data_IF_837390826304
#
_entry.id   IF_837390826304
#
_cell.length_a   1.000
_cell.length_b   1.000
_cell.length_c   1.000
_cell.angle_alpha   90.00
_cell.angle_beta   90.00
_cell.angle_gamma   90.00
#
_symmetry.space_group_name_H-M   'P 1'
#
loop_
_entity.id
_entity.type
_entity.pdbx_description
1 polymer ?
#
# COMPACT_ATOMS: atom_id res chain seq x y z
N UNK A 1 -28.21 27.36 -16.63
CA UNK A 1 -27.63 25.86 -16.76
C UNK A 1 -26.68 25.64 -16.11
N UNK A 2 -27.13 25.05 -15.16
CA UNK A 2 -25.79 24.30 -14.27
C UNK A 2 -25.53 23.13 -14.86
N UNK A 3 -24.00 23.35 -15.02
CA UNK A 3 -23.06 22.07 -15.80
C UNK A 3 -22.50 21.21 -14.28
N UNK A 4 -23.86 20.64 -14.21
CA UNK A 4 -22.92 18.90 -12.94
C UNK A 4 -21.92 18.21 -13.92
N UNK A 5 -20.39 19.19 -13.38
CA UNK A 5 -19.24 17.82 -13.64
C UNK A 5 -19.30 16.70 -12.68
N UNK A 6 -19.39 15.68 -13.46
CA UNK A 6 -19.30 14.21 -11.85
C UNK A 6 -17.87 13.79 -13.03
N UNK A 7 -16.83 13.96 -11.67
CA UNK A 7 -15.98 13.14 -11.83
C UNK A 7 -15.73 12.38 -10.94
N UNK A 8 -16.07 11.13 -11.52
CA UNK A 8 -16.16 9.24 -10.33
C UNK A 8 -15.27 8.90 -10.07
N UNK A 9 -14.38 9.47 -8.89
CA UNK A 9 -13.67 8.41 -9.01
C UNK A 9 -14.27 7.15 -8.08
N UNK A 10 -13.84 6.08 -9.34
CA UNK A 10 -14.79 4.97 -8.30
C UNK A 10 -13.60 4.15 -7.28
N UNK A 11 -14.02 4.64 -6.18
CA UNK A 11 -13.90 4.02 -4.98
C UNK A 11 -14.65 4.07 -4.39
N UNK A 12 -16.06 3.48 -4.64
CA UNK A 12 -17.04 3.01 -4.22
C UNK A 12 -17.16 1.76 -4.57
N UNK A 13 -17.60 0.49 -3.83
CA UNK A 13 -17.54 -1.35 -4.26
C UNK A 13 -19.50 -1.27 -4.82
N UNK A 14 -19.77 -0.28 -4.87
CA UNK A 14 -21.80 -0.30 -5.41
C UNK A 14 -21.87 0.21 -6.66
N UNK A 15 -20.74 0.40 -7.48
CA UNK A 15 -21.32 1.31 -8.73
C UNK A 15 -20.68 0.46 -9.85
N UNK A 16 -20.80 -0.70 -10.18
CA UNK A 16 -20.73 -1.18 -11.68
C UNK A 16 -20.22 -0.32 -12.40
N UNK A 17 -19.17 -0.52 -13.07
CA UNK A 17 -19.37 0.22 -14.34
C UNK A 17 -20.12 0.81 -15.47
N UNK A 18 -21.08 -0.51 -15.18
CA UNK A 18 -22.08 -0.58 -16.50
C UNK A 18 -23.33 0.69 -16.02
N UNK A 19 -23.16 0.88 -14.77
CA UNK A 19 -24.29 1.68 -14.02
C UNK A 19 -24.00 2.97 -14.24
N UNK A 20 -22.75 3.07 -14.00
CA UNK A 20 -22.26 5.00 -14.00
C UNK A 20 -21.80 5.08 -15.79
N UNK A 21 -22.26 4.23 -16.87
CA UNK A 21 -22.22 4.22 -18.16
C UNK A 21 -23.69 4.80 -18.32
N UNK A 22 -24.45 4.02 -17.76
CA UNK A 22 -26.27 4.25 -17.69
C UNK A 22 -26.79 5.09 -17.51
N UNK A 23 -26.22 6.09 -16.73
CA UNK A 23 -26.40 7.48 -15.71
C UNK A 23 -25.60 8.77 -16.32
N UNK A 24 -24.74 8.85 -17.19
CA UNK A 24 -23.93 9.62 -17.21
C UNK A 24 -23.75 9.93 -18.50
N UNK A 25 -24.19 11.41 -19.72
CA UNK A 25 -23.52 11.94 -20.83
C UNK A 25 -22.11 11.63 -21.25
N UNK A 26 -21.05 11.94 -20.01
CA UNK A 26 -19.89 12.26 -20.20
C UNK A 26 -19.16 11.57 -18.98
N UNK A 27 -18.47 10.51 -19.15
CA UNK A 27 -17.59 9.70 -18.18
C UNK A 27 -15.61 10.03 -18.40
N UNK A 28 -15.83 10.08 -17.19
CA UNK A 28 -13.75 10.03 -17.38
C UNK A 28 -13.22 9.09 -16.27
N UNK A 29 -12.78 7.80 -16.28
CA UNK A 29 -11.99 7.05 -16.22
C UNK A 29 -11.00 7.30 -15.30
N UNK A 30 -10.32 7.63 -14.08
CA UNK A 30 -9.07 7.57 -13.73
C UNK A 30 -8.91 6.20 -12.85
N UNK A 31 -7.51 5.89 -13.65
CA UNK A 31 -7.40 4.60 -13.14
C UNK A 31 -6.18 3.99 -13.07
N UNK A 32 -5.51 3.63 -11.96
CA UNK A 32 -4.04 2.97 -11.82
C UNK A 32 -4.33 1.49 -11.18
N UNK A 33 -3.87 0.83 -12.40
CA UNK A 33 -3.70 -0.95 -12.23
C UNK A 33 -3.04 -0.79 -11.25
N UNK A 34 -2.03 -0.60 -10.56
CA UNK A 34 -1.29 -0.47 -9.74
C UNK A 34 -1.60 -0.88 -8.57
N UNK A 35 -2.97 -0.10 -8.01
CA UNK A 35 -3.17 0.35 -7.07
C UNK A 35 -4.67 -0.43 -6.43
N UNK A 36 -5.02 -1.45 -7.07
CA UNK A 36 -5.46 -2.80 -6.67
C UNK A 36 -5.38 -3.27 -5.13
N UNK A 37 -5.73 -3.08 -4.21
CA UNK A 37 -5.52 -3.85 -2.85
C UNK A 37 -6.60 -4.47 -2.31
N UNK A 38 -7.61 -5.08 -2.83
CA UNK A 38 -8.30 -5.59 -2.71
C UNK A 38 -9.02 -6.86 -3.75
N UNK A 39 -9.59 -7.51 -3.25
CA UNK A 39 -10.85 -8.52 -3.91
C UNK A 39 -12.16 -7.77 -4.40
N UNK A 40 -12.54 -6.78 -3.56
CA UNK A 40 -13.45 -6.01 -3.97
C UNK A 40 -13.34 -4.85 -5.20
N UNK A 41 -11.96 -4.57 -5.42
CA UNK A 41 -11.68 -3.57 -6.20
C UNK A 41 -12.25 -3.78 -7.93
N UNK A 42 -12.29 -3.35 -8.39
CA UNK A 42 -12.47 -3.81 -10.05
C UNK A 42 -11.41 -4.61 -10.54
N UNK A 43 -11.30 -6.20 -11.04
CA UNK A 43 -10.69 -6.85 -11.72
C UNK A 43 -9.73 -6.50 -12.47
N UNK A 44 -8.43 -6.62 -12.54
CA UNK A 44 -7.52 -6.40 -13.25
C UNK A 44 -7.37 -6.58 -14.46
N UNK A 45 -7.93 -7.54 -14.59
CA UNK A 45 -8.59 -8.50 -16.68
C UNK A 45 -9.99 -7.27 -17.00
N UNK A 46 -10.40 -6.68 -16.02
CA UNK A 46 -11.65 -5.31 -16.23
C UNK A 46 -10.72 -4.31 -16.54
N UNK A 47 -10.01 -3.67 -15.69
CA UNK A 47 -9.36 -2.45 -15.85
C UNK A 47 -8.17 -2.56 -16.72
N UNK A 48 -7.66 -3.64 -16.99
CA UNK A 48 -6.90 -3.77 -18.10
C UNK A 48 -7.75 -3.67 -19.70
N UNK A 49 -9.07 -4.32 -19.76
CA UNK A 49 -9.50 -4.27 -20.89
C UNK A 49 -10.63 -3.12 -21.44
N UNK A 50 -10.77 -2.23 -19.99
CA UNK A 50 -11.26 -0.75 -19.69
C UNK A 50 -9.97 0.25 -20.54
N UNK A 51 -8.70 -0.02 -20.52
CA UNK A 51 -7.62 0.48 -20.86
C UNK A 51 -6.88 0.45 -22.03
N UNK A 52 -7.37 -0.64 -22.76
CA UNK A 52 -7.26 -1.21 -23.65
C UNK A 52 -8.15 -0.79 -24.84
N UNK A 53 -9.82 -0.58 -24.58
CA UNK A 53 -10.62 -0.08 -24.96
C UNK A 53 -10.28 1.63 -25.29
N UNK A 54 -9.65 2.00 -24.30
CA UNK A 54 -9.40 3.59 -24.19
C UNK A 54 -8.56 4.03 -25.18
N UNK A 55 -7.50 3.05 -25.46
CA UNK A 55 -6.26 3.04 -26.07
C UNK A 55 -6.68 3.05 -27.84
N UNK A 56 -7.35 2.04 -28.15
CA UNK A 56 -7.90 1.70 -29.48
C UNK A 56 -8.59 2.71 -29.53
N UNK A 57 -9.21 3.50 -29.01
CA UNK A 57 -10.27 5.20 -29.32
C UNK A 57 -9.56 6.16 -29.51
N UNK A 58 -8.49 5.93 -28.93
CA UNK A 58 -7.78 7.26 -29.28
C UNK A 58 -7.64 8.29 -28.09
N UNK A 59 -8.53 7.44 -26.67
CA UNK A 59 -8.80 8.55 -25.20
C UNK A 59 -8.38 7.60 -24.34
N UNK A 60 -6.99 7.09 -24.70
CA UNK A 60 -6.19 6.69 -23.61
C UNK A 60 -4.75 7.95 -22.95
N UNK A 61 -5.09 9.20 -22.15
CA UNK A 61 -3.96 9.56 -21.47
C UNK A 61 -2.95 9.45 -20.41
N UNK A 62 -2.08 8.75 -20.89
CA UNK A 62 -1.30 8.12 -19.51
C UNK A 62 -0.90 9.14 -18.45
N UNK A 63 -0.56 9.51 -17.30
CA UNK A 63 -0.34 10.70 -16.78
C UNK A 63 0.92 10.00 -16.23
N UNK A 64 2.09 10.55 -16.72
CA UNK A 64 3.44 10.28 -16.82
C UNK A 64 4.24 10.96 -15.77
N UNK A 65 3.76 12.08 -15.40
CA UNK A 65 4.58 13.27 -14.15
C UNK A 65 4.21 12.59 -12.99
N UNK A 66 5.18 12.12 -12.09
CA UNK A 66 4.92 12.27 -10.60
C UNK A 66 5.74 13.63 -9.71
N UNK A 67 4.92 13.67 -9.63
CA UNK A 67 4.96 14.99 -8.59
C UNK A 67 5.12 15.05 -7.19
N UNK A 68 5.01 13.94 -6.85
CA UNK A 68 4.76 14.12 -5.32
C UNK A 68 5.90 13.41 -4.65
N UNK A 69 6.39 12.94 -4.88
CA UNK A 69 7.81 11.80 -4.19
C UNK A 69 8.87 12.92 -4.70
N UNK A 70 9.91 13.47 -3.47
CA UNK A 70 10.90 14.29 -3.62
C UNK A 70 12.09 13.34 -3.66
N UNK A 71 12.07 12.30 -4.98
CA UNK A 71 13.13 12.19 -5.25
C UNK A 71 13.21 11.93 -6.69
N UNK A 72 14.89 12.04 -6.59
CA UNK A 72 15.28 12.50 -8.34
C UNK A 72 15.04 11.95 -9.32
N UNK A 73 14.88 10.09 -9.08
CA UNK A 73 14.67 8.81 -9.98
C UNK A 73 13.24 8.48 -9.90
N UNK A 74 12.77 7.57 -10.65
CA UNK A 74 11.70 6.81 -10.76
C UNK A 74 11.75 5.49 -8.99
N UNK A 75 11.31 6.21 -8.28
CA UNK A 75 11.19 5.30 -6.82
C UNK A 75 10.02 4.38 -6.98
N UNK A 76 8.69 4.98 -7.48
CA UNK A 76 7.91 4.09 -7.63
C UNK A 76 7.89 2.65 -8.55
N UNK A 77 8.79 3.08 -9.56
CA UNK A 77 9.16 1.92 -10.28
C UNK A 77 10.26 0.80 -9.60
N UNK A 78 11.29 1.75 -8.97
CA UNK A 78 11.85 0.77 -8.03
C UNK A 78 11.20 0.23 -7.08
N UNK A 79 10.43 0.41 -6.07
CA UNK A 79 9.48 -0.16 -5.32
C UNK A 79 8.68 -1.20 -5.58
N UNK A 80 8.36 -0.71 -7.13
CA UNK A 80 7.45 -1.74 -8.00
C UNK A 80 8.38 -3.37 -8.14
N UNK A 81 9.82 -2.77 -8.74
CA UNK A 81 10.74 -3.76 -9.13
C UNK A 81 11.33 -4.60 -7.95
N UNK A 82 11.28 -4.15 -7.06
CA UNK A 82 11.83 -4.28 -5.77
C UNK A 82 11.00 -5.55 -5.00
N UNK A 83 9.91 -5.07 -5.22
CA UNK A 83 8.96 -6.22 -5.14
C UNK A 83 7.67 -7.29 -5.79
N UNK A 84 8.66 -7.21 -7.19
CA UNK A 84 8.52 -8.06 -8.26
C UNK A 84 9.27 -9.21 -7.91
N UNK A 85 9.00 -10.21 -9.13
CA UNK A 85 10.05 -11.37 -9.63
C UNK A 85 10.99 -11.14 -10.68
N UNK A 86 11.36 -9.85 -10.77
CA UNK A 86 12.83 -9.30 -11.51
C UNK A 86 13.09 -8.83 -10.72
N UNK A 87 13.20 -8.14 -9.16
CA UNK A 87 14.35 -6.93 -8.58
C UNK A 87 15.23 -6.51 -9.14
N UNK A 88 15.23 -5.51 -8.80
CA UNK A 88 16.91 -4.77 -9.21
C UNK A 88 17.65 -5.25 -9.03
N UNK A 89 19.17 -5.14 -9.84
CA UNK A 89 20.17 -5.93 -9.56
C UNK A 89 21.48 -4.64 -8.52
N UNK A 90 21.19 -3.74 -8.48
CA UNK A 90 21.46 -2.99 -7.99
C UNK A 90 20.96 -1.79 -6.96
N UNK A 91 21.17 -1.01 -6.25
CA UNK A 91 20.64 -0.09 -5.38
C UNK A 91 20.89 1.11 -6.59
N UNK A 92 19.73 2.02 -6.40
CA UNK A 92 19.16 3.23 -7.08
C UNK A 92 19.23 4.21 -5.84
N UNK A 93 19.83 5.54 -6.61
CA UNK A 93 20.51 6.77 -5.68
C UNK A 93 19.25 7.70 -6.05
N UNK A 94 18.37 7.76 -5.23
CA UNK A 94 17.07 8.66 -5.08
C UNK A 94 17.94 10.48 -4.72
N UNK A 95 18.77 10.55 -4.65
CA UNK A 95 19.16 12.14 -4.48
C UNK A 95 18.56 12.76 -2.60
N UNK A 96 17.98 13.50 -2.50
CA UNK A 96 17.95 13.74 -1.38
C UNK A 96 16.47 12.89 -0.78
N UNK A 97 16.20 11.98 -1.42
CA UNK A 97 14.94 10.82 -0.89
C UNK A 97 15.87 10.15 0.63
N UNK A 98 15.40 9.96 1.21
CA UNK A 98 15.67 9.35 2.89
C UNK A 98 15.06 8.19 2.38
N UNK A 99 15.79 6.98 1.64
CA UNK A 99 15.18 5.59 1.92
C UNK A 99 16.53 4.98 2.88
N UNK A 100 15.91 3.91 3.93
CA UNK A 100 16.72 3.50 5.25
C UNK A 100 16.04 2.02 5.25
N UNK A 101 16.41 1.07 5.42
CA UNK A 101 16.62 -0.49 6.01
C UNK A 101 17.14 -0.47 7.16
N UNK A 102 15.60 -0.46 8.35
CA UNK A 102 16.42 -0.65 9.84
C UNK A 102 15.89 -2.31 10.22
N UNK A 103 16.76 -2.47 11.15
CA UNK A 103 16.60 -3.62 11.62
C UNK A 103 16.24 -3.99 13.10
N UNK A 104 16.18 -2.96 13.85
CA UNK A 104 15.46 -2.85 15.28
C UNK A 104 14.34 -1.54 14.85
N UNK A 105 12.91 -2.12 15.41
CA UNK A 105 11.44 -1.20 15.37
C UNK A 105 12.31 -0.18 16.24
N UNK A 106 12.43 -0.22 17.45
CA UNK A 106 12.48 0.76 18.32
C UNK A 106 13.54 1.93 17.83
N UNK A 107 14.91 1.49 17.19
CA UNK A 107 15.26 2.43 16.36
C UNK A 107 14.54 3.29 15.18
N UNK A 108 14.16 2.83 14.50
CA UNK A 108 13.25 3.36 13.22
C UNK A 108 11.98 4.34 13.78
N UNK A 109 11.19 3.42 15.02
CA UNK A 109 10.17 4.97 15.57
C UNK A 109 11.12 5.63 16.13
N UNK A 110 12.45 5.69 17.00
CA UNK A 110 12.68 7.02 17.07
C UNK A 110 13.02 8.27 16.18
N UNK A 111 13.76 7.57 15.25
CA UNK A 111 13.89 8.75 14.26
C UNK A 111 12.93 9.13 13.24
N UNK A 112 11.47 7.91 13.48
CA UNK A 112 10.70 8.32 12.92
C UNK A 112 9.63 9.55 13.62
N UNK A 113 9.86 9.71 14.91
CA UNK A 113 9.38 10.82 16.03
C UNK A 113 10.14 12.24 15.79
N UNK A 114 11.65 11.73 15.50
CA UNK A 114 12.41 13.12 14.96
C UNK A 114 11.96 14.02 13.82
N UNK A 115 11.63 13.50 12.79
CA UNK A 115 10.91 13.35 11.86
C UNK A 115 9.32 14.02 11.74
N UNK A 116 8.92 13.37 12.81
CA UNK A 116 7.77 13.95 13.35
C UNK A 116 7.66 15.54 13.87
N UNK A 117 8.69 15.60 14.29
CA UNK A 117 8.97 17.12 15.11
C UNK A 117 8.82 18.08 14.22
N UNK A 118 10.04 17.31 13.11
CA UNK A 118 11.26 18.24 11.90
C UNK A 118 10.39 18.76 11.26
N UNK A 119 9.00 17.87 10.80
CA UNK A 119 8.04 18.21 9.04
C UNK A 119 6.81 17.44 9.72
N UNK A 120 5.76 16.98 10.64
CA UNK A 120 5.01 16.54 10.59
C UNK A 120 4.12 15.55 10.17
N UNK A 121 3.21 15.15 9.84
CA UNK A 121 2.72 14.12 8.89
C UNK A 121 3.85 12.91 8.64
N UNK A 122 4.84 12.48 9.73
CA UNK A 122 5.67 11.37 9.75
C UNK A 122 4.84 10.03 10.62
N UNK A 123 4.44 8.80 9.95
CA UNK A 123 3.71 7.93 10.16
C UNK A 123 4.21 6.63 10.19
N UNK A 124 3.62 5.63 11.53
CA UNK A 124 4.06 4.21 11.01
C UNK A 124 2.93 3.78 10.52
N UNK A 125 3.27 2.92 9.25
CA UNK A 125 2.25 1.85 8.60
C UNK A 125 2.72 0.67 8.35
N UNK A 126 1.71 -0.58 8.12
CA UNK A 126 1.68 -1.16 8.53
C UNK A 126 0.75 -2.34 7.15
N UNK A 127 1.28 -3.21 6.58
CA UNK A 127 0.45 -4.30 5.82
C UNK A 127 -0.59 -5.09 7.01
N UNK A 128 -1.81 -6.22 6.77
CA UNK A 128 -2.32 -6.56 7.85
C UNK A 128 -2.02 -7.65 8.02
N UNK A 129 -1.03 -7.72 8.65
CA UNK A 129 -0.11 -9.01 8.99
C UNK A 129 -0.15 -9.24 10.31
N UNK A 130 -1.28 -8.49 11.84
CA UNK A 130 -1.43 -9.00 13.00
C UNK A 130 -3.06 -8.70 13.11
N UNK A 131 -3.30 -9.34 14.63
CA UNK A 131 -4.88 -9.54 14.37
C UNK A 131 -4.97 -8.30 15.10
N UNK A 132 -6.37 -7.40 15.06
CA UNK A 132 -7.14 -6.32 15.73
C UNK A 132 -7.34 -6.30 16.83
N UNK A 133 -6.92 -6.95 18.04
CA UNK A 133 -7.73 -6.92 19.58
C UNK A 133 -7.93 -5.77 20.35
N UNK A 134 -7.15 -4.86 19.57
CA UNK A 134 -7.60 -3.46 20.24
C UNK A 134 -9.47 -2.57 19.98
N UNK A 135 -9.37 -3.37 19.04
CA UNK A 135 -10.67 -3.43 18.35
C UNK A 135 -12.07 -3.48 19.25
N UNK A 136 -11.87 -4.42 19.97
CA UNK A 136 -12.63 -5.46 21.04
C UNK A 136 -12.56 -5.03 22.35
N UNK A 137 -10.61 -4.56 22.84
CA UNK A 137 -10.78 -4.46 24.25
C UNK A 137 -9.78 -3.15 23.73
N UNK A 138 -9.61 -2.21 24.49
CA UNK A 138 -9.61 -1.13 23.95
C UNK A 138 -7.79 -0.80 24.52
N UNK A 139 -8.18 -1.69 25.69
CA UNK A 139 -6.21 -1.52 26.52
C UNK A 139 -4.98 -2.72 25.87
N UNK A 140 -5.76 -3.53 24.98
CA UNK A 140 -5.28 -4.70 24.10
C UNK A 140 -4.06 -3.86 23.54
N UNK A 141 -2.88 -4.51 23.06
CA UNK A 141 -1.76 -4.24 22.00
C UNK A 141 -1.91 -5.13 20.75
N UNK A 142 -2.06 -4.40 19.94
CA UNK A 142 -2.00 -5.72 18.37
C UNK A 142 -0.78 -5.67 17.72
N UNK A 143 0.03 -5.24 17.97
CA UNK A 143 1.42 -5.39 17.23
C UNK A 143 2.44 -5.57 18.52
N UNK A 144 3.38 -6.62 18.49
CA UNK A 144 4.46 -6.77 19.51
C UNK A 144 5.63 -7.29 18.68
N UNK A 145 6.57 -6.47 18.19
CA UNK A 145 7.96 -6.57 17.62
C UNK A 145 9.14 -5.89 18.33
N UNK A 146 10.59 -6.74 18.63
CA UNK A 146 11.90 -6.03 18.91
C UNK A 146 11.00 -5.76 20.81
N UNK A 147 9.92 -6.07 20.69
CA UNK A 147 9.93 -5.42 22.58
C UNK A 147 8.74 -4.15 22.54
N UNK A 148 8.80 -3.92 21.77
CA UNK A 148 7.79 -2.66 21.23
C UNK A 148 6.26 -3.00 20.75
N UNK A 149 5.66 -2.77 21.89
CA UNK A 149 3.96 -2.94 21.71
C UNK A 149 3.33 -1.76 20.99
N UNK A 150 2.91 -1.87 20.16
CA UNK A 150 2.07 -1.06 19.63
C UNK A 150 0.25 -1.38 19.14
N UNK A 151 -0.46 -0.15 18.62
CA UNK A 151 -2.02 -0.37 18.50
C UNK A 151 -2.18 -0.04 17.25
N UNK A 152 -3.13 -0.90 16.05
CA UNK A 152 -3.48 -0.22 15.37
C UNK A 152 -4.26 0.84 15.13
N UNK A 153 -4.55 1.82 13.99
CA UNK A 153 -5.26 3.01 14.58
C UNK A 153 -6.08 2.66 15.07
N UNK A 154 -7.03 3.47 15.87
CA UNK A 154 -8.06 4.02 16.59
C UNK A 154 -9.62 4.53 16.23
N UNK A 155 -9.30 5.41 15.11
CA UNK A 155 -10.27 5.60 13.94
C UNK A 155 -9.85 5.15 12.79
N UNK A 156 -10.65 5.00 11.49
CA UNK A 156 -10.89 4.79 10.39
C UNK A 156 -10.42 6.38 9.66
N UNK A 157 -11.35 6.56 10.17
CA UNK A 157 -11.36 8.09 9.17
C UNK A 157 -10.93 9.22 10.14
N UNK A 158 -10.05 10.61 9.14
CA UNK A 158 -9.24 11.57 9.23
C UNK A 158 -7.82 10.34 10.79
N UNK A 159 -7.53 9.50 10.45
CA UNK A 159 -6.06 8.79 11.52
C UNK A 159 -5.57 9.72 11.53
N UNK A 160 -4.56 10.23 10.38
CA UNK A 160 -3.51 11.19 9.97
C UNK A 160 -3.69 12.35 10.73
N UNK A 161 -4.59 12.73 11.04
CA UNK A 161 -4.42 14.08 11.92
C UNK A 161 -4.92 13.89 13.30
N UNK A 162 -5.11 12.69 13.60
CA UNK A 162 -5.78 12.78 14.96
C UNK A 162 -4.11 12.15 15.74
N UNK A 163 -4.38 13.22 17.42
CA UNK A 163 -3.40 12.76 18.08
C UNK A 163 -2.71 12.02 18.09
N UNK A 164 -3.27 10.52 18.83
CA UNK A 164 -2.88 9.84 18.63
C UNK A 164 -2.24 8.54 17.73
N UNK A 165 -2.27 9.82 15.91
CA UNK A 165 -1.63 8.45 15.31
C UNK A 165 -0.01 8.43 15.32
N UNK A 166 0.42 9.19 16.41
CA UNK A 166 1.98 9.23 16.03
C UNK A 166 2.78 7.65 17.10
N UNK A 167 1.73 7.59 17.87
CA UNK A 167 1.86 6.40 18.86
C UNK A 167 0.87 4.81 18.24
N UNK A 168 0.38 5.10 17.26
CA UNK A 168 -0.48 4.28 16.44
C UNK A 168 0.14 3.71 14.93
N UNK A 169 -0.44 2.39 14.67
CA UNK A 169 0.26 1.90 13.27
C UNK A 169 -1.28 2.13 12.42
N UNK A 170 -0.75 3.06 11.27
CA UNK A 170 -1.64 2.97 10.59
C UNK A 170 -2.01 1.81 9.37
N UNK A 171 -3.19 1.30 8.97
CA UNK A 171 -3.49 0.27 8.42
C UNK A 171 -3.70 0.80 6.50
N UNK A 172 -3.70 -0.34 5.71
CA UNK A 172 -3.27 0.56 4.68
C UNK A 172 -4.60 0.82 4.31
N UNK A 173 -5.53 0.85 4.97
CA UNK A 173 -7.07 1.31 4.55
C UNK A 173 -7.33 2.97 5.01
N UNK A 174 -6.32 3.35 5.96
CA UNK A 174 -6.37 4.70 6.43
C UNK A 174 -5.61 5.97 6.15
N UNK A 175 -3.96 5.12 5.59
CA UNK A 175 -3.36 5.93 4.99
C UNK A 175 -3.76 5.96 3.24
N UNK A 176 -4.24 4.73 3.27
CA UNK A 176 -4.75 5.39 1.42
C UNK A 176 -5.47 6.82 1.09
N UNK A 177 -5.47 7.74 -0.18
CA UNK A 177 -5.20 8.70 -0.09
C UNK A 177 -4.65 10.12 0.26
N UNK A 178 -3.51 9.50 1.22
CA UNK A 178 -3.03 10.58 2.16
C UNK A 178 -1.43 10.56 1.60
N UNK A 179 -0.67 11.41 1.41
CA UNK A 179 0.72 11.56 1.54
C UNK A 179 1.39 11.90 2.84
N UNK A 180 2.74 11.09 3.04
CA UNK A 180 2.97 11.39 4.47
C UNK A 180 4.89 12.52 4.07
N UNK A 181 4.98 12.93 4.92
CA UNK A 181 6.37 13.52 4.80
C UNK A 181 7.40 12.25 4.81
N UNK A 182 7.76 11.79 6.09
CA UNK A 182 8.40 10.42 6.33
C UNK A 182 6.66 9.33 6.53
N UNK A 183 7.36 8.04 5.91
CA UNK A 183 6.65 6.89 5.83
C UNK A 183 7.43 5.85 6.73
N UNK A 184 6.97 5.04 8.14
CA UNK A 184 7.66 4.10 8.91
C UNK A 184 6.83 3.05 8.21
N UNK A 185 7.53 1.81 7.70
CA UNK A 185 6.93 0.82 6.77
C UNK A 185 7.03 -0.52 7.58
N UNK A 186 6.05 -1.33 8.05
CA UNK A 186 6.47 -2.29 8.55
C UNK A 186 6.03 -3.32 7.55
N UNK A 187 6.75 -4.42 6.76
CA UNK A 187 6.31 -5.26 6.16
C UNK A 187 6.60 -6.71 7.39
N UNK A 188 5.15 -7.06 7.24
CA UNK A 188 4.76 -8.01 8.63
C UNK A 188 5.31 -9.47 7.86
N UNK A 189 4.81 -10.60 8.43
CA UNK A 189 5.01 -11.97 8.15
C UNK A 189 4.20 -12.79 6.91
N UNK A 190 3.11 -11.99 6.79
CA UNK A 190 2.28 -12.00 5.39
C UNK A 190 3.08 -12.09 4.31
N UNK A 191 4.39 -11.38 3.65
CA UNK A 191 4.76 -11.36 2.82
C UNK A 191 6.21 -11.78 3.45
N UNK A 192 6.75 -12.86 2.74
CA UNK A 192 8.29 -13.50 3.27
C UNK A 192 9.17 -14.03 1.50
N UNK A 193 9.87 -14.28 1.82
CA UNK A 193 10.65 -14.94 0.54
C UNK A 193 11.17 -15.91 0.86
N UNK A 194 11.19 -17.06 -0.21
CA UNK A 194 11.59 -18.68 -0.26
C UNK A 194 12.95 -18.33 -1.09
N UNK A 195 14.24 -18.81 -0.25
CA UNK A 195 15.23 -19.12 -0.55
C UNK A 195 15.78 -19.61 -1.47
N UNK A 196 14.95 -21.08 -2.04
CA UNK A 196 14.94 -22.12 -2.79
C UNK A 196 14.50 -21.56 -4.21
N UNK A 197 13.41 -21.30 -3.94
CA UNK A 197 12.65 -20.80 -5.22
C UNK A 197 12.77 -19.26 -5.72
N UNK A 198 13.75 -18.51 -4.96
CA UNK A 198 14.31 -17.28 -5.10
C UNK A 198 12.61 -16.51 -5.28
N UNK A 199 11.93 -16.27 -4.83
CA UNK A 199 10.55 -15.73 -5.35
C UNK A 199 9.90 -15.13 -3.90
N UNK A 200 9.20 -13.90 -4.06
CA UNK A 200 8.10 -13.75 -2.74
C UNK A 200 7.07 -14.87 -2.32
N UNK A 201 6.70 -14.99 -1.29
CA UNK A 201 5.49 -15.78 -1.10
C UNK A 201 4.58 -15.10 -0.29
N UNK A 202 3.16 -15.57 -0.09
CA UNK A 202 2.41 -15.02 0.54
C UNK A 202 1.89 -16.22 1.68
N UNK A 203 2.24 -15.35 2.97
CA UNK A 203 1.82 -16.00 4.39
C UNK A 203 0.53 -15.87 4.65
N UNK A 204 -0.48 -16.92 4.29
CA UNK A 204 -2.05 -16.75 4.68
C UNK A 204 -2.59 -16.81 6.13
N UNK A 205 -1.52 -17.28 7.05
CA UNK A 205 -1.60 -17.58 8.12
C UNK A 205 -1.55 -15.84 8.85
N UNK A 206 -0.79 -15.38 8.38
CA UNK A 206 -0.31 -14.36 9.18
C UNK A 206 -0.43 -12.98 8.29
N UNK A 207 -1.95 -12.97 7.38
CA UNK A 207 -2.92 -12.17 6.82
C UNK A 207 -4.33 -11.94 7.86
N UNK A 208 -3.96 -10.74 8.14
CA UNK A 208 -5.73 -10.68 9.32
C UNK A 208 -6.71 -10.16 8.46
N UNK A 209 -6.57 -9.08 7.02
CA UNK A 209 -7.69 -8.54 6.47
C UNK A 209 -8.40 -9.86 6.10
N UNK A 210 -9.94 -9.80 6.52
CA UNK A 210 -10.84 -10.94 6.11
C UNK A 210 -11.55 -10.40 4.82
N UNK A 211 -11.50 -9.22 4.65
CA UNK A 211 -11.93 -9.14 3.14
C UNK A 211 -10.97 -8.90 2.54
N UNK A 212 -9.97 -8.61 2.93
CA UNK A 212 -9.15 -8.92 1.48
C UNK A 212 -8.72 -10.07 1.01
N UNK A 213 -9.01 -11.63 1.61
CA UNK A 213 -9.16 -12.52 1.13
C UNK A 213 -10.62 -13.43 1.03
N UNK A 214 -11.52 -12.57 0.49
CA UNK A 214 -12.93 -12.75 0.37
C UNK A 214 -12.97 -13.28 -0.80
N UNK A 215 -13.25 -14.48 -0.94
CA UNK A 215 -13.60 -14.77 -2.38
C UNK A 215 -14.97 -13.98 -2.68
N UNK A 216 -14.98 -13.70 -4.22
CA UNK A 216 -16.07 -13.42 -4.64
C UNK A 216 -17.24 -14.00 -5.52
N UNK A 217 -18.51 -14.85 -4.14
CA UNK A 217 -19.63 -15.33 -5.39
C UNK A 217 -19.93 -15.20 -6.05
N UNK A 218 -20.02 -13.54 -5.97
CA UNK A 218 -20.92 -12.76 -7.03
C UNK A 218 -20.31 -13.23 -8.71
N UNK A 219 -19.07 -12.97 -8.58
CA UNK A 219 -18.16 -13.21 -9.85
C UNK A 219 -17.77 -14.44 -9.98
N UNK A 220 -18.25 -15.47 -9.01
CA UNK A 220 -17.63 -16.92 -9.27
C UNK A 220 -16.42 -17.21 -9.20
N UNK A 221 -15.75 -15.80 -8.13
CA UNK A 221 -14.16 -15.69 -8.39
C UNK A 221 -13.48 -16.41 -6.71
N UNK A 222 -12.64 -17.56 -7.02
CA UNK A 222 -11.90 -18.03 -5.89
C UNK A 222 -10.45 -17.29 -6.05
N UNK A 223 -9.86 -16.81 -4.98
CA UNK A 223 -8.62 -16.37 -4.81
C UNK A 223 -7.58 -17.39 -4.57
N UNK A 224 -6.57 -17.67 -5.23
CA UNK A 224 -5.34 -18.52 -5.01
C UNK A 224 -4.34 -17.46 -3.88
N UNK A 225 -3.34 -18.55 -3.35
CA UNK A 225 -2.26 -17.97 -2.54
C UNK A 225 -1.41 -16.38 -3.69
N UNK A 226 -1.38 -17.16 -4.65
CA UNK A 226 -0.40 -16.36 -6.11
C UNK A 226 -1.33 -14.75 -6.07
N UNK A 227 -2.97 -15.07 -6.38
CA UNK A 227 -3.61 -13.87 -6.35
C UNK A 227 -3.65 -13.04 -5.01
N UNK A 228 -3.75 -13.69 -3.74
CA UNK A 228 -4.06 -12.88 -2.91
C UNK A 228 -1.94 -11.77 -2.60
N UNK A 229 -0.83 -12.77 -3.10
CA UNK A 229 0.34 -12.57 -2.94
C UNK A 229 0.46 -11.19 -3.75
N UNK A 230 -0.09 -11.18 -4.63
CA UNK A 230 -0.08 -9.79 -5.58
C UNK A 230 -0.84 -8.49 -5.21
N UNK A 231 -1.91 -8.99 -4.22
CA UNK A 231 -2.71 -8.05 -3.61
C UNK A 231 -1.85 -7.38 -2.15
N UNK A 232 -1.21 -8.21 -1.81
CA UNK A 232 -0.14 -8.05 -0.50
C UNK A 232 1.30 -7.34 -0.97
N UNK A 233 1.74 -7.64 -1.95
CA UNK A 233 2.89 -6.69 -2.44
C UNK A 233 2.30 -5.42 -3.60
N UNK A 234 0.84 -5.10 -3.84
CA UNK A 234 0.32 -3.97 -3.88
C UNK A 234 0.17 -3.30 -2.76
N UNK A 235 -0.35 -3.56 -1.62
CA UNK A 235 -0.75 -3.43 0.02
C UNK A 235 0.81 -2.74 0.13
N UNK A 236 2.08 -3.30 0.23
CA UNK A 236 3.40 -3.17 0.49
C UNK A 236 3.97 -1.98 -0.45
N UNK A 237 3.66 -2.03 -1.89
CA UNK A 237 4.00 -0.46 -3.07
C UNK A 237 3.40 0.42 -2.51
N UNK A 238 2.39 0.44 -1.99
CA UNK A 238 1.57 1.56 -2.13
C UNK A 238 1.56 2.01 -0.59
N UNK A 239 2.35 1.22 0.64
CA UNK A 239 2.53 1.80 1.63
C UNK A 239 3.98 2.46 1.82
N UNK A 240 4.85 1.77 1.02
CA UNK A 240 6.06 2.06 0.77
C UNK A 240 6.42 3.71 -0.31
N UNK A 241 5.30 3.82 -0.88
CA UNK A 241 5.19 5.01 -1.85
C UNK A 241 4.67 6.01 -1.15
N UNK A 242 4.12 6.27 -0.16
CA UNK A 242 3.64 7.19 1.00
C UNK A 242 4.72 8.73 1.23
N UNK A 243 5.66 8.29 1.71
CA UNK A 243 6.38 9.00 1.86
C UNK A 243 7.05 9.95 0.84
N UNK A 244 6.84 11.20 0.82
CA UNK A 244 7.28 12.36 -0.13
C UNK A 244 8.48 12.61 -0.18
N UNK A 245 9.15 12.72 1.36
CA UNK A 245 11.15 13.08 2.02
C UNK A 245 11.70 11.75 2.24
N UNK A 246 10.96 10.47 2.56
CA UNK A 246 11.50 9.41 2.95
C UNK A 246 10.57 8.21 3.17
N UNK A 247 11.39 7.24 3.32
CA UNK A 247 10.76 6.00 4.03
C UNK A 247 11.60 5.10 4.77
N UNK A 248 10.88 5.00 5.79
CA UNK A 248 11.61 3.68 6.32
C UNK A 248 11.40 2.58 6.31
N UNK A 249 11.90 1.16 6.50
CA UNK A 249 11.22 -0.14 6.19
C UNK A 249 11.84 -1.12 7.27
N UNK A 250 11.23 -1.70 7.91
CA UNK A 250 11.35 -2.78 9.13
C UNK A 250 10.65 -3.96 7.83
N UNK A 251 11.63 -5.18 8.12
CA UNK A 251 11.27 -6.12 7.89
C UNK A 251 11.11 -7.42 8.71
N UNK A 252 9.97 -7.84 9.13
CA UNK A 252 9.59 -9.32 9.61
C UNK A 252 10.58 -10.49 9.14
N UNK A 253 10.05 -10.94 8.26
CA UNK A 253 10.73 -11.95 7.56
C UNK A 253 12.10 -12.01 7.46
N UNK A 254 13.38 -12.68 7.92
CA UNK A 254 14.71 -12.76 8.01
C UNK A 254 15.28 -12.93 6.46
N UNK A 255 14.72 -14.11 5.67
CA UNK A 255 15.34 -13.97 4.63
C UNK A 255 14.61 -12.97 3.61
N UNK A 256 13.49 -12.33 3.62
CA UNK A 256 12.90 -11.21 2.72
C UNK A 256 14.32 -10.05 2.75
N UNK A 257 14.56 -9.72 4.43
CA UNK A 257 15.33 -8.64 4.74
C UNK A 257 16.73 -9.02 4.07
N UNK A 258 17.14 -9.92 4.23
CA UNK A 258 18.26 -10.80 3.57
C UNK A 258 18.74 -10.32 2.24
N UNK A 259 17.61 -10.85 1.55
CA UNK A 259 17.31 -10.48 0.08
C UNK A 259 17.36 -8.96 -0.69
N UNK A 260 16.97 -7.95 0.17
CA UNK A 260 16.30 -6.77 -0.21
C UNK A 260 17.67 -5.71 0.26
N UNK A 261 18.35 -6.23 1.11
CA UNK A 261 19.24 -5.62 2.47
C UNK A 261 20.57 -4.59 1.17
N UNK A 262 20.60 -5.17 0.10
CA UNK A 262 21.66 -4.44 -0.50
C UNK A 262 21.15 -3.43 -1.82
N UNK A 263 19.59 -3.56 -1.67
CA UNK A 263 18.82 -2.47 -2.89
C UNK A 263 18.04 -1.75 -1.81
N UNK A 264 18.37 -1.39 -0.36
CA UNK A 264 17.75 -0.42 0.28
C UNK A 264 18.71 0.23 1.61
#
# INVERSE_FOLDING_TARGET
RAVRRSAVLVSHPILTHRGIQKQSRHSILMLDVGQTVRPADLPVSLTRNLAGKAKNAGRHYPLQTQMRIAADKDYVGYIRALLSDNPPLEPEDFGDYDLRLFTDLGEMREELRKREEEYGLSRLVAGYAWPWRSKNDPEAYDIEIDGQRMRWNSTTTDWINSPKSVDEVGSIHTVQGYDLNYSGVIIGNDLQFDPVAKKLVFNRTHYYDKKGRENNPKLGITYSDEDLLEYVKNIYRVLLTRGIRGTYVYICDSNLRKSVRALL
#
